data_IF_152412360050
#
_entry.id   IF_152412360050
#
_cell.length_a   1.000
_cell.length_b   1.000
_cell.length_c   1.000
_cell.angle_alpha   90.00
_cell.angle_beta   90.00
_cell.angle_gamma   90.00
#
_symmetry.space_group_name_H-M   'P 1'
#
loop_
_entity.id
_entity.type
_entity.pdbx_description
1 polymer ?
#
# COMPACT_ATOMS: atom_id res chain seq x y z
N UNK A 1 -49.41 17.08 -55.53
CA UNK A 1 -49.79 18.26 -54.57
C UNK A 1 -50.59 17.48 -53.66
N UNK A 2 -50.68 17.78 -52.23
CA UNK A 2 -51.62 17.70 -51.46
C UNK A 2 -52.16 17.02 -51.00
N UNK A 3 -51.58 16.03 -49.90
CA UNK A 3 -52.64 15.51 -49.24
C UNK A 3 -52.10 14.75 -47.71
N UNK A 4 -52.37 15.11 -46.50
CA UNK A 4 -52.58 14.30 -45.44
C UNK A 4 -51.09 14.53 -44.58
N UNK A 5 -50.84 15.47 -43.56
CA UNK A 5 -50.25 15.20 -41.84
C UNK A 5 -51.18 14.08 -41.68
N UNK A 6 -50.24 12.99 -41.10
CA UNK A 6 -51.13 12.29 -40.43
C UNK A 6 -50.09 12.48 -38.87
N UNK A 7 -50.18 13.25 -37.94
CA UNK A 7 -49.59 13.04 -36.75
C UNK A 7 -49.83 11.89 -35.65
N UNK A 8 -48.62 11.14 -35.75
CA UNK A 8 -49.05 10.02 -34.99
C UNK A 8 -47.84 10.39 -33.83
N UNK A 9 -48.58 10.79 -32.61
CA UNK A 9 -47.35 10.48 -31.41
C UNK A 9 -47.60 9.42 -31.11
N UNK A 10 -46.45 8.22 -31.28
CA UNK A 10 -45.98 7.08 -30.88
C UNK A 10 -45.29 7.36 -29.33
N UNK A 11 -46.13 7.92 -28.11
CA UNK A 11 -45.77 7.62 -26.58
C UNK A 11 -45.13 6.23 -26.64
N UNK A 12 -43.59 6.33 -26.46
CA UNK A 12 -42.65 5.52 -25.93
C UNK A 12 -43.03 5.11 -24.33
N UNK A 13 -43.55 4.26 -23.68
CA UNK A 13 -43.68 3.97 -22.48
C UNK A 13 -42.00 3.33 -22.05
N UNK A 14 -41.36 4.41 -21.55
CA UNK A 14 -40.04 4.48 -20.62
C UNK A 14 -40.69 3.24 -19.36
N UNK A 15 -39.84 2.33 -18.95
CA UNK A 15 -40.33 1.48 -18.18
C UNK A 15 -39.68 2.44 -16.60
N UNK A 16 -39.97 3.18 -15.75
CA UNK A 16 -40.14 3.57 -15.10
C UNK A 16 -39.48 2.46 -13.65
N UNK A 17 -38.35 2.30 -13.72
CA UNK A 17 -37.90 1.25 -13.00
C UNK A 17 -37.65 1.90 -11.31
N UNK A 18 -38.57 0.80 -10.57
CA UNK A 18 -39.30 1.24 -9.80
C UNK A 18 -38.03 1.36 -8.76
N UNK A 19 -38.16 2.73 -7.89
CA UNK A 19 -36.93 3.55 -6.87
C UNK A 19 -36.65 2.48 -6.34
N UNK A 20 -35.86 1.74 -6.23
CA UNK A 20 -34.34 1.86 -4.18
C UNK A 20 -34.88 2.91 -3.61
N UNK A 21 -35.92 2.34 -2.59
CA UNK A 21 -36.62 3.30 -1.22
C UNK A 21 -34.81 3.99 -1.03
N UNK A 22 -34.36 5.11 -1.04
CA UNK A 22 -33.03 5.69 -0.40
C UNK A 22 -33.37 6.17 1.21
N UNK A 23 -33.99 5.01 2.03
CA UNK A 23 -34.15 5.29 3.36
C UNK A 23 -32.69 5.64 3.69
N UNK A 24 -32.69 7.08 3.73
CA UNK A 24 -31.77 7.52 4.62
C UNK A 24 -32.07 7.75 5.96
N UNK A 25 -31.38 6.09 6.31
CA UNK A 25 -30.95 5.83 7.73
C UNK A 25 -29.70 6.72 8.21
N UNK A 26 -30.53 7.54 8.99
CA UNK A 26 -29.16 8.44 10.05
C UNK A 26 -29.26 7.33 11.09
N UNK A 27 -28.40 6.15 10.78
CA UNK A 27 -27.74 5.11 11.79
C UNK A 27 -26.72 5.71 12.46
N UNK A 28 -26.13 5.97 13.49
CA UNK A 28 -25.56 6.56 14.35
C UNK A 28 -24.25 5.35 13.19
N UNK A 29 -22.71 6.11 13.33
CA UNK A 29 -21.89 5.57 12.99
C UNK A 29 -21.57 4.46 14.02
N UNK A 30 -21.24 3.27 13.22
CA UNK A 30 -21.40 1.90 14.46
C UNK A 30 -20.14 1.39 14.01
N UNK A 31 -19.06 1.26 15.12
CA UNK A 31 -17.86 0.41 15.16
C UNK A 31 -17.91 -0.49 16.53
N UNK A 32 -17.14 -1.49 16.18
CA UNK A 32 -16.85 -2.53 17.16
C UNK A 32 -15.31 -2.39 17.84
N UNK A 33 -15.02 -2.48 18.84
CA UNK A 33 -13.98 -2.23 19.88
C UNK A 33 -13.16 -2.95 20.24
N UNK A 34 -11.57 -3.68 20.01
CA UNK A 34 -11.12 -4.54 20.98
C UNK A 34 -10.03 -4.46 21.22
N UNK A 35 -9.58 -4.26 22.31
CA UNK A 35 -8.08 -4.24 22.80
C UNK A 35 -6.99 -5.74 23.26
N UNK A 36 -6.07 -6.03 23.04
CA UNK A 36 -5.42 -7.28 23.17
C UNK A 36 -4.39 -6.76 24.05
N UNK A 37 -4.60 -7.17 25.51
CA UNK A 37 -3.00 -6.87 26.38
C UNK A 37 -1.99 -7.47 25.61
N UNK A 38 -2.28 -8.60 25.26
CA UNK A 38 -0.75 -9.31 24.55
C UNK A 38 0.14 -8.71 23.50
N UNK A 39 -1.06 -7.69 22.65
CA UNK A 39 -0.14 -7.50 21.66
C UNK A 39 0.39 -5.70 21.55
N UNK A 40 -0.61 -5.28 22.71
CA UNK A 40 -0.68 -3.80 22.99
C UNK A 40 -1.25 -3.34 21.45
N UNK A 41 -2.03 -4.18 20.99
CA UNK A 41 -3.20 -3.74 19.82
C UNK A 41 -4.50 -3.35 19.92
N UNK A 42 -4.93 -2.06 19.53
CA UNK A 42 -6.27 -2.15 19.48
C UNK A 42 -6.63 -2.27 18.15
N UNK A 43 -7.83 -2.66 17.81
CA UNK A 43 -8.38 -2.87 16.40
C UNK A 43 -9.98 -2.58 16.53
N UNK A 44 -10.26 -1.76 15.89
CA UNK A 44 -11.62 -1.11 15.18
C UNK A 44 -12.23 -1.62 13.89
N UNK A 45 -13.07 -1.82 14.00
CA UNK A 45 -13.41 -2.73 13.02
C UNK A 45 -15.07 -2.26 12.90
N UNK A 46 -15.66 -2.74 11.28
CA UNK A 46 -17.14 -2.45 10.94
C UNK A 46 -18.10 -3.27 10.87
N UNK A 47 -17.88 -4.68 10.88
CA UNK A 47 -18.53 -5.85 11.02
C UNK A 47 -18.03 -6.26 11.90
N UNK A 48 -19.52 -6.87 12.61
CA UNK A 48 -19.37 -8.16 13.75
C UNK A 48 -18.71 -9.35 13.25
N UNK A 49 -18.16 -9.35 11.89
CA UNK A 49 -17.63 -10.93 11.38
C UNK A 49 -16.45 -11.61 12.59
N UNK A 50 -15.70 -10.72 13.33
CA UNK A 50 -14.82 -12.00 14.38
C UNK A 50 -15.60 -12.98 14.75
N UNK A 51 -16.69 -12.95 14.41
CA UNK A 51 -17.67 -14.00 15.55
C UNK A 51 -17.42 -15.44 15.07
N UNK A 52 -16.90 -15.39 14.04
CA UNK A 52 -16.55 -17.20 12.86
C UNK A 52 -15.09 -17.76 12.55
N UNK A 53 -13.88 -16.84 13.31
CA UNK A 53 -12.41 -17.26 13.20
C UNK A 53 -12.39 -17.96 14.43
N UNK A 54 -12.63 -17.10 15.64
CA UNK A 54 -11.94 -18.07 17.39
C UNK A 54 -13.46 -18.48 17.71
N UNK A 55 -13.73 -19.83 17.78
CA UNK A 55 -14.07 -20.93 18.52
C UNK A 55 -14.28 -20.36 19.96
N UNK A 56 -14.48 -19.67 20.52
CA UNK A 56 -15.49 -19.43 22.11
C UNK A 56 -15.18 -18.04 22.72
N UNK A 57 -15.48 -17.19 21.93
CA UNK A 57 -15.79 -15.78 21.98
C UNK A 57 -17.53 -15.69 21.93
N UNK A 58 -18.02 -15.80 23.14
CA UNK A 58 -19.72 -14.87 22.43
C UNK A 58 -19.22 -13.52 22.29
N UNK A 59 -19.10 -12.92 20.85
CA UNK A 59 -19.28 -11.62 20.43
C UNK A 59 -20.37 -11.03 20.30
N UNK A 60 -21.47 -11.77 20.56
CA UNK A 60 -23.13 -11.92 19.55
C UNK A 60 -23.30 -10.71 19.89
N UNK A 61 -23.26 -9.96 21.20
CA UNK A 61 -23.77 -8.96 21.92
C UNK A 61 -23.68 -7.68 21.58
N UNK A 62 -22.07 -7.80 21.25
CA UNK A 62 -21.57 -6.42 21.16
C UNK A 62 -22.54 -5.41 20.65
N UNK A 63 -22.60 -4.15 21.24
CA UNK A 63 -23.31 -3.05 20.69
C UNK A 63 -22.71 -2.07 19.89
N UNK A 64 -22.87 -1.86 18.74
CA UNK A 64 -22.46 -0.42 18.09
C UNK A 64 -21.90 0.69 18.79
N UNK A 65 -21.13 1.04 19.30
CA UNK A 65 -20.03 2.16 19.43
C UNK A 65 -20.34 3.73 18.50
N UNK A 66 -20.45 4.83 19.17
CA UNK A 66 -20.30 6.16 18.81
C UNK A 66 -18.80 6.57 18.74
N UNK A 67 -18.41 7.64 18.33
CA UNK A 67 -17.07 8.13 18.67
C UNK A 67 -16.63 8.73 19.72
N UNK A 68 -17.79 9.05 20.57
CA UNK A 68 -17.69 9.52 22.33
C UNK A 68 -17.25 7.97 22.94
N UNK A 69 -18.31 6.94 22.80
CA UNK A 69 -18.19 6.19 23.52
C UNK A 69 -16.27 5.17 23.09
N UNK A 70 -16.11 5.17 22.07
CA UNK A 70 -14.51 5.29 21.45
C UNK A 70 -13.65 5.21 22.58
N UNK A 71 -13.73 6.74 22.17
CA UNK A 71 -12.99 7.49 22.70
C UNK A 71 -12.54 7.28 24.73
N UNK A 72 -14.21 7.43 25.13
CA UNK A 72 -13.93 6.80 26.39
C UNK A 72 -13.42 5.75 26.67
N UNK A 73 -13.84 4.01 25.68
CA UNK A 73 -12.76 3.42 26.18
C UNK A 73 -11.57 3.44 25.98
N UNK A 74 -11.31 3.98 24.89
CA UNK A 74 -9.76 4.24 24.52
C UNK A 74 -8.82 4.85 25.64
N UNK A 75 -9.43 5.79 26.65
CA UNK A 75 -9.33 6.54 27.54
C UNK A 75 -9.18 5.52 28.86
N UNK A 76 -9.83 4.79 28.87
CA UNK A 76 -10.12 3.66 29.81
C UNK A 76 -8.94 2.36 29.67
N UNK A 77 -8.49 2.44 29.12
CA UNK A 77 -7.01 1.56 28.72
C UNK A 77 -5.87 2.05 30.03
N UNK A 78 -5.89 1.78 31.03
CA UNK A 78 -4.94 2.47 31.88
C UNK A 78 -3.29 1.89 32.21
N UNK A 79 -3.36 0.62 31.20
CA UNK A 79 -1.65 0.06 30.21
C UNK A 79 -0.91 -0.87 29.77
N UNK A 80 -0.69 -0.78 28.94
CA UNK A 80 0.69 -0.12 28.88
C UNK A 80 0.22 0.82 27.90
N UNK A 81 1.36 1.57 27.11
CA UNK A 81 1.09 2.75 25.78
C UNK A 81 0.70 1.60 24.68
N UNK A 82 -0.47 1.78 24.49
CA UNK A 82 -1.09 1.16 22.74
C UNK A 82 0.01 1.68 21.58
N UNK A 83 0.21 0.44 21.29
CA UNK A 83 1.86 0.75 20.15
C UNK A 83 1.62 0.18 19.21
N UNK A 84 0.21 -0.74 18.28
CA UNK A 84 -0.23 -0.88 17.47
C UNK A 84 -1.53 -0.70 16.93
N UNK A 85 -2.31 0.14 15.90
CA UNK A 85 -3.33 0.34 16.11
C UNK A 85 -3.55 -0.65 14.43
N UNK A 86 -5.07 -0.98 14.21
CA UNK A 86 -5.33 -1.86 13.84
C UNK A 86 -6.48 -1.51 13.17
N UNK A 87 -7.28 -1.11 11.55
CA UNK A 87 -8.21 -0.46 11.21
C UNK A 87 -8.82 -1.27 9.82
N UNK A 88 -9.76 -2.22 10.43
CA UNK A 88 -10.98 -2.84 8.84
C UNK A 88 -11.88 -1.81 8.39
N UNK A 89 -11.78 -1.92 7.25
CA UNK A 89 -12.74 -1.37 6.51
C UNK A 89 -13.32 -2.36 5.50
N UNK A 90 -14.39 -3.10 6.07
CA UNK A 90 -15.33 -4.23 5.19
C UNK A 90 -16.24 -3.25 4.73
N UNK A 91 -17.33 -3.17 5.32
CA UNK A 91 -18.52 -2.65 4.75
C UNK A 91 -18.50 -1.30 4.60
N UNK A 92 -18.75 -1.05 3.18
CA UNK A 92 -18.93 0.45 2.54
C UNK A 92 -19.30 1.17 3.13
N UNK A 93 -20.81 0.99 3.96
CA UNK A 93 -21.76 1.74 3.95
C UNK A 93 -21.51 2.15 5.36
N UNK A 94 -20.62 1.67 6.30
CA UNK A 94 -20.09 1.71 7.71
C UNK A 94 -19.23 3.35 8.28
N UNK A 95 -18.36 3.28 7.17
CA UNK A 95 -17.72 4.54 6.69
C UNK A 95 -18.22 5.53 6.01
N UNK A 96 -18.94 5.50 5.12
CA UNK A 96 -20.03 6.48 4.50
C UNK A 96 -20.78 7.08 5.62
N UNK A 97 -20.99 6.52 6.88
CA UNK A 97 -22.09 7.25 7.56
C UNK A 97 -21.23 8.00 8.17
N UNK A 98 -19.77 8.25 8.04
CA UNK A 98 -18.91 9.20 8.81
C UNK A 98 -18.30 10.41 7.57
N UNK A 99 -19.18 10.32 6.60
CA UNK A 99 -18.93 11.00 5.35
C UNK A 99 -19.07 12.67 5.75
N UNK A 100 -19.69 13.01 6.65
CA UNK A 100 -19.90 14.02 7.06
C UNK A 100 -18.04 14.52 7.47
N UNK A 101 -17.61 15.30 6.67
CA UNK A 101 -16.08 15.42 7.05
C UNK A 101 -15.68 16.18 8.50
N UNK A 102 -16.58 16.86 9.00
CA UNK A 102 -16.63 16.94 10.61
C UNK A 102 -16.17 15.33 11.28
N UNK A 103 -17.17 14.78 11.45
CA UNK A 103 -17.42 13.31 11.82
C UNK A 103 -16.34 12.21 12.02
N UNK A 104 -15.59 12.13 10.81
CA UNK A 104 -14.90 11.71 10.61
C UNK A 104 -13.18 12.32 11.13
N UNK A 105 -13.14 13.59 11.00
CA UNK A 105 -12.07 14.20 11.55
C UNK A 105 -12.03 14.19 12.99
N UNK A 106 -13.45 14.63 13.46
CA UNK A 106 -12.93 14.40 15.02
C UNK A 106 -12.87 12.70 15.56
N UNK A 107 -13.20 11.87 14.74
CA UNK A 107 -12.75 10.42 15.27
C UNK A 107 -11.31 10.60 14.69
N UNK A 108 -10.65 10.54 13.94
CA UNK A 108 -9.24 10.72 13.69
C UNK A 108 -8.98 11.54 15.08
N UNK A 109 -8.93 12.57 15.51
CA UNK A 109 -8.61 13.55 16.34
C UNK A 109 -8.34 12.38 17.93
N UNK A 110 -9.98 11.69 18.24
CA UNK A 110 -9.99 11.49 19.24
C UNK A 110 -9.08 10.24 19.58
N UNK A 111 -8.51 9.54 18.43
CA UNK A 111 -7.60 8.54 18.64
C UNK A 111 -6.13 9.02 18.55
N UNK A 112 -6.16 9.91 18.02
CA UNK A 112 -4.52 10.53 18.22
C UNK A 112 -4.23 10.89 19.91
N UNK A 113 -5.44 11.68 20.29
CA UNK A 113 -5.21 12.01 21.24
C UNK A 113 -4.97 10.40 22.76
N UNK A 114 -5.57 9.77 22.38
CA UNK A 114 -5.72 8.56 23.12
C UNK A 114 -4.65 7.97 23.21
N UNK A 115 -4.49 7.34 21.45
CA UNK A 115 -3.02 6.98 21.24
C UNK A 115 -1.69 7.48 20.67
N UNK A 116 -1.46 8.31 21.49
CA UNK A 116 -0.02 9.06 21.39
C UNK A 116 1.39 8.77 21.04
N UNK A 117 1.19 7.27 21.38
CA UNK A 117 2.57 6.48 21.11
C UNK A 117 2.31 5.54 19.96
N UNK A 118 1.60 5.20 19.15
CA UNK A 118 1.35 4.21 17.84
C UNK A 118 2.61 4.80 17.33
N UNK A 119 2.88 3.38 16.73
CA UNK A 119 4.18 2.86 16.14
C UNK A 119 4.08 2.01 14.80
N UNK A 120 2.73 1.66 15.08
CA UNK A 120 2.35 0.48 14.08
C UNK A 120 1.25 0.84 13.50
N UNK A 121 0.78 1.39 12.43
CA UNK A 121 -0.46 1.13 12.15
C UNK A 121 -0.75 0.47 10.88
N UNK A 122 -2.20 -0.50 10.77
CA UNK A 122 -2.96 -1.13 9.83
C UNK A 122 -3.90 -1.19 9.50
N UNK A 123 -3.73 -0.79 8.03
CA UNK A 123 -5.40 -1.18 7.55
C UNK A 123 -5.52 -1.51 6.84
N UNK A 124 -6.63 -2.47 6.89
CA UNK A 124 -7.28 -3.14 5.66
C UNK A 124 -8.84 -3.00 5.14
N UNK A 125 -8.51 -2.96 3.57
CA UNK A 125 -9.45 -2.65 2.87
C UNK A 125 -9.77 -1.44 2.45
N UNK A 126 -8.68 -0.65 2.51
CA UNK A 126 -8.45 1.19 2.64
C UNK A 126 -9.58 1.45 1.35
N UNK A 127 -9.91 0.59 0.41
CA UNK A 127 -10.79 1.11 -0.66
C UNK A 127 -11.87 1.30 -0.57
N UNK A 128 -12.82 0.92 0.56
CA UNK A 128 -14.12 1.01 0.95
C UNK A 128 -14.21 2.90 1.69
N UNK A 129 -12.91 3.65 2.03
CA UNK A 129 -12.82 4.91 2.39
C UNK A 129 -12.34 5.94 1.18
N UNK A 130 -13.01 6.99 1.38
CA UNK A 130 -12.86 7.68 0.27
C UNK A 130 -11.40 8.19 0.10
N UNK A 131 -10.61 8.72 -1.04
CA UNK A 131 -9.52 9.59 -0.72
C UNK A 131 -8.92 10.53 0.42
N UNK A 132 -10.14 11.28 0.65
CA UNK A 132 -10.05 12.18 1.67
C UNK A 132 -10.32 11.67 3.33
N UNK A 133 -11.02 10.33 3.15
CA UNK A 133 -11.30 10.08 4.39
C UNK A 133 -9.75 9.52 5.11
N UNK A 134 -8.97 8.55 3.64
CA UNK A 134 -7.50 8.19 4.32
C UNK A 134 -6.58 8.93 4.73
N UNK A 135 -6.99 9.81 3.54
CA UNK A 135 -6.10 11.56 3.87
C UNK A 135 -5.72 12.08 5.42
N UNK A 136 -7.33 12.37 5.27
CA UNK A 136 -7.66 12.42 7.04
C UNK A 136 -6.99 11.68 8.14
N UNK A 137 -7.58 10.33 8.17
CA UNK A 137 -6.52 8.76 8.91
C UNK A 137 -4.86 9.60 9.13
N UNK A 138 -4.63 9.75 8.05
CA UNK A 138 -3.10 9.80 7.93
C UNK A 138 -2.23 11.07 8.08
N UNK A 139 -3.38 11.85 8.84
CA UNK A 139 -2.75 13.45 8.90
C UNK A 139 -2.96 13.71 10.18
N UNK A 140 -3.96 13.01 11.12
CA UNK A 140 -4.40 12.84 11.92
C UNK A 140 -3.77 11.70 13.27
N UNK A 141 -3.34 10.96 12.40
CA UNK A 141 -2.51 9.76 13.14
C UNK A 141 -1.13 10.40 13.50
N UNK A 142 -0.73 9.64 14.31
CA UNK A 142 0.41 10.25 15.46
C UNK A 142 1.91 10.44 14.30
N UNK A 143 1.84 11.65 13.85
CA UNK A 143 2.69 12.12 12.49
C UNK A 143 4.40 11.39 12.99
N UNK A 144 5.04 11.57 13.50
CA UNK A 144 6.08 11.63 14.44
C UNK A 144 6.57 10.53 15.40
N UNK A 145 5.56 9.48 15.44
CA UNK A 145 6.01 8.02 16.04
C UNK A 145 5.76 6.76 15.14
N UNK A 146 5.00 7.09 14.06
CA UNK A 146 4.75 6.03 13.43
C UNK A 146 5.94 5.42 12.70
N UNK A 147 6.64 4.42 12.83
CA UNK A 147 7.58 3.29 12.16
C UNK A 147 7.37 2.73 10.93
N UNK A 148 5.86 1.85 11.45
CA UNK A 148 5.41 0.67 10.76
C UNK A 148 4.07 0.98 10.01
N UNK A 149 3.72 0.77 8.65
CA UNK A 149 2.57 1.16 7.84
C UNK A 149 2.21 0.17 6.92
N UNK A 150 1.33 -0.82 7.32
CA UNK A 150 0.57 -2.06 6.78
C UNK A 150 -0.47 -1.36 6.24
N UNK A 151 -1.00 -2.02 5.06
CA UNK A 151 -1.84 -1.55 4.07
C UNK A 151 -2.38 -2.63 3.21
N UNK A 152 -3.47 -3.20 3.19
CA UNK A 152 -3.80 -4.60 3.08
C UNK A 152 -5.21 -4.28 1.58
N UNK A 153 -5.11 -5.34 0.71
CA UNK A 153 -6.66 -5.29 -0.11
C UNK A 153 -6.71 -3.74 -0.71
N UNK A 154 -5.54 -2.88 -1.00
CA UNK A 154 -5.44 -1.66 -1.47
C UNK A 154 -6.15 -1.90 -2.93
N UNK A 155 -7.69 -0.87 -3.22
CA UNK A 155 -8.34 -1.22 -4.71
C UNK A 155 -8.85 0.49 -4.71
N UNK A 156 -8.28 0.68 -6.15
CA UNK A 156 -8.92 2.45 -6.43
C UNK A 156 -7.98 3.27 -6.89
N UNK A 157 -8.51 4.85 -6.99
CA UNK A 157 -8.04 5.33 -7.19
C UNK A 157 -7.80 6.80 -5.98
N UNK A 158 -6.64 6.11 -4.95
CA UNK A 158 -6.30 7.01 -3.73
C UNK A 158 -5.01 8.05 -3.91
N UNK A 159 -4.80 8.95 -4.39
CA UNK A 159 -3.56 9.50 -5.04
C UNK A 159 -3.36 10.25 -3.63
N UNK A 160 -4.62 10.98 -3.04
CA UNK A 160 -3.86 11.71 -2.08
C UNK A 160 -3.67 10.81 -0.78
N UNK A 161 -4.40 9.52 -0.99
CA UNK A 161 -3.71 8.85 0.48
C UNK A 161 -2.26 8.16 0.04
N UNK A 162 -1.72 8.23 -1.01
CA UNK A 162 -0.21 7.55 -1.27
C UNK A 162 0.35 8.59 -0.91
N UNK A 163 0.13 10.17 -1.93
CA UNK A 163 0.56 11.44 -1.19
C UNK A 163 1.01 11.73 -0.11
N UNK A 164 0.29 11.21 1.08
CA UNK A 164 0.25 11.49 2.59
C UNK A 164 0.82 11.12 3.11
N UNK A 165 0.99 9.43 2.89
CA UNK A 165 2.37 8.36 3.20
C UNK A 165 3.82 8.83 3.86
N UNK A 166 4.09 9.64 2.68
CA UNK A 166 5.53 10.40 2.56
C UNK A 166 5.51 11.94 3.02
N UNK A 167 4.60 12.17 3.70
CA UNK A 167 4.35 13.75 4.22
C UNK A 167 3.91 13.62 5.74
N UNK A 168 3.31 12.53 5.88
CA UNK A 168 2.60 12.10 7.21
C UNK A 168 3.48 11.48 8.23
N UNK A 169 4.31 10.28 7.58
CA UNK A 169 5.37 9.23 8.42
C UNK A 169 6.72 9.69 7.90
N UNK A 170 7.49 10.96 7.80
CA UNK A 170 8.85 10.59 8.00
C UNK A 170 9.47 9.60 8.87
N UNK A 171 9.54 9.18 9.84
CA UNK A 171 9.94 8.41 10.71
C UNK A 171 9.84 6.62 9.97
N UNK A 172 8.88 6.59 9.02
CA UNK A 172 8.65 5.44 8.38
C UNK A 172 9.39 4.23 8.11
N UNK A 173 9.78 3.70 8.79
CA UNK A 173 11.13 2.41 8.75
C UNK A 173 10.74 0.84 7.63
N UNK A 174 9.26 0.71 7.98
CA UNK A 174 8.84 0.06 7.02
C UNK A 174 7.35 0.25 6.28
N UNK A 175 7.41 -0.56 5.20
CA UNK A 175 5.75 0.16 4.40
C UNK A 175 5.48 -1.27 4.01
N UNK A 176 4.29 -1.77 3.94
CA UNK A 176 3.51 -3.07 3.17
C UNK A 176 2.61 -2.44 2.36
N UNK A 177 2.39 -2.23 1.30
CA UNK A 177 1.05 -2.00 0.70
C UNK A 177 0.91 -3.30 -0.13
N UNK A 178 -0.45 -4.01 0.03
CA UNK A 178 -0.86 -4.95 -1.13
C UNK A 178 -2.12 -4.46 -1.70
N UNK A 179 -2.06 -4.93 -2.61
CA UNK A 179 -3.04 -4.85 -3.24
C UNK A 179 -4.64 -5.50 -3.30
N UNK A 180 -5.34 -5.47 -3.85
CA UNK A 180 -6.87 -6.35 -4.46
C UNK A 180 -6.66 -7.52 -5.57
N UNK A 181 -5.54 -7.86 -5.51
CA UNK A 181 -5.62 -9.07 -6.92
C UNK A 181 -5.92 -10.10 -6.52
N UNK A 182 -6.62 -10.63 -5.31
CA UNK A 182 -6.37 -11.48 -4.75
C UNK A 182 -8.13 -12.25 -4.80
N UNK A 183 -8.62 -11.52 -4.83
CA UNK A 183 -10.53 -11.45 -4.45
C UNK A 183 -10.83 -12.27 -5.84
N UNK A 184 -11.38 -13.44 -5.79
CA UNK A 184 -11.74 -13.91 -6.56
C UNK A 184 -12.96 -13.61 -7.43
N UNK A 185 -12.83 -14.12 -8.63
CA UNK A 185 -13.65 -13.68 -9.65
C UNK A 185 -14.76 -14.44 -9.22
N UNK A 186 -15.62 -13.43 -8.47
CA UNK A 186 -16.99 -13.81 -8.29
C UNK A 186 -17.82 -13.40 -9.08
N UNK A 187 -18.58 -14.90 -9.64
CA UNK A 187 -19.69 -14.53 -11.17
C UNK A 187 -20.11 -12.94 -11.33
N UNK A 188 -20.42 -12.22 -10.56
CA UNK A 188 -20.31 -10.71 -11.26
C UNK A 188 -18.95 -9.65 -11.33
N UNK A 189 -18.01 -10.51 -11.66
CA UNK A 189 -16.85 -9.61 -11.97
C UNK A 189 -16.09 -8.70 -11.02
N UNK A 190 -14.95 -8.72 -11.13
CA UNK A 190 -14.22 -7.72 -10.89
C UNK A 190 -14.35 -6.46 -10.86
N UNK A 191 -14.78 -5.90 -9.95
CA UNK A 191 -15.30 -4.08 -10.26
C UNK A 191 -13.75 -3.05 -10.48
N UNK A 192 -13.99 -2.47 -11.79
CA UNK A 192 -13.57 -1.64 -12.38
C UNK A 192 -13.02 -0.16 -11.17
N UNK A 193 -13.56 -0.30 -10.47
CA UNK A 193 -13.24 0.68 -8.97
C UNK A 193 -11.85 0.44 -8.41
N UNK A 194 -10.90 -1.64 -8.69
CA UNK A 194 -9.96 -1.69 -8.21
C UNK A 194 -8.94 -0.96 -8.73
N UNK A 195 -8.84 -0.90 -10.26
CA UNK A 195 -7.68 -0.93 -10.98
C UNK A 195 -6.97 1.14 -10.54
N UNK A 196 -5.83 1.36 -10.23
CA UNK A 196 -5.06 2.16 -10.17
C UNK A 196 -4.60 3.12 -11.15
N UNK A 197 -4.84 4.14 -11.01
CA UNK A 197 -4.15 5.20 -12.08
C UNK A 197 -3.01 5.54 -12.34
N UNK A 198 -2.55 6.07 -13.31
CA UNK A 198 -1.19 6.75 -13.10
C UNK A 198 -0.79 7.78 -12.05
N UNK A 199 -1.79 8.22 -11.47
CA UNK A 199 -1.69 9.47 -10.77
C UNK A 199 -0.91 8.44 -9.07
N UNK A 200 -1.82 7.39 -9.00
CA UNK A 200 -0.91 6.81 -7.73
C UNK A 200 0.03 6.41 -7.97
N UNK A 201 0.58 5.60 -8.94
CA UNK A 201 1.97 5.16 -9.04
C UNK A 201 3.21 6.47 -8.33
N UNK A 202 2.79 7.80 -9.55
CA UNK A 202 3.35 9.24 -9.26
C UNK A 202 3.48 9.55 -7.39
N UNK A 203 2.52 9.66 -7.07
CA UNK A 203 2.54 10.04 -5.47
C UNK A 203 2.40 9.22 -4.68
N UNK A 204 2.90 8.00 -5.49
CA UNK A 204 3.49 6.95 -4.14
C UNK A 204 5.03 7.06 -4.49
N UNK A 205 5.57 7.09 -5.69
CA UNK A 205 6.82 7.10 -6.02
C UNK A 205 7.22 8.65 -5.50
N UNK A 206 6.93 9.42 -5.51
CA UNK A 206 7.26 11.10 -4.65
C UNK A 206 6.79 10.95 -3.41
N UNK A 207 6.37 10.00 -2.15
CA UNK A 207 6.26 9.79 -1.23
C UNK A 207 7.29 9.08 -0.69
N UNK A 208 7.70 7.48 -1.56
CA UNK A 208 8.82 6.91 -1.41
C UNK A 208 9.95 7.63 -0.72
N UNK A 209 10.03 8.72 -2.02
CA UNK A 209 11.56 9.60 -2.01
C UNK A 209 11.41 10.44 -0.70
N UNK A 210 10.53 10.65 0.12
CA UNK A 210 10.21 11.31 1.24
C UNK A 210 10.66 10.52 1.90
N UNK A 211 10.62 9.18 2.21
CA UNK A 211 10.69 8.46 3.25
C UNK A 211 12.24 8.19 3.95
N UNK A 212 12.64 9.10 3.94
CA UNK A 212 14.36 8.84 4.06
C UNK A 212 15.08 7.54 5.26
N UNK A 213 14.19 7.63 6.50
CA UNK A 213 14.43 6.52 7.10
C UNK A 213 14.01 4.85 6.63
N UNK A 214 13.63 4.85 5.39
CA UNK A 214 12.82 3.46 5.23
C UNK A 214 14.13 2.58 5.30
N UNK A 215 13.89 1.35 5.68
CA UNK A 215 14.51 -0.03 5.53
C UNK A 215 13.55 -0.82 4.70
N UNK A 216 12.51 -1.36 5.08
CA UNK A 216 11.88 -2.05 4.72
C UNK A 216 10.60 -1.64 3.35
N UNK A 217 10.34 -1.85 2.30
CA UNK A 217 9.20 -1.59 1.45
C UNK A 217 8.74 -3.42 0.69
N UNK A 218 7.78 -3.38 0.93
CA UNK A 218 6.77 -4.72 0.36
C UNK A 218 5.72 -3.85 -1.03
N UNK A 219 5.84 -4.34 -2.02
CA UNK A 219 4.69 -4.27 -2.42
C UNK A 219 4.20 -5.20 -4.12
N UNK A 220 2.60 -5.41 -3.51
CA UNK A 220 2.37 -6.55 -3.81
C UNK A 220 0.65 -6.57 -4.57
N UNK A 221 0.49 -7.24 -5.52
CA UNK A 221 -1.04 -7.40 -6.15
C UNK A 221 -1.84 -5.88 -6.62
N UNK A 222 -0.72 -5.03 -6.87
CA UNK A 222 -1.62 -3.65 -7.69
C UNK A 222 -1.91 -3.93 -8.85
N UNK A 223 -3.21 -3.35 -9.65
CA UNK A 223 -3.91 -3.44 -11.06
C UNK A 223 -3.86 -2.43 -11.39
N UNK A 224 -3.45 -2.22 -12.50
CA UNK A 224 -3.08 -0.70 -13.48
C UNK A 224 -3.17 -0.91 -14.33
N UNK A 225 -3.98 0.03 -15.48
CA UNK A 225 -4.07 -0.18 -17.57
C UNK A 225 -2.98 0.35 -17.66
N UNK A 226 -1.81 1.17 -17.15
CA UNK A 226 -0.75 1.15 -17.66
C UNK A 226 0.86 0.95 -16.77
N UNK A 227 1.51 -0.20 -16.97
CA UNK A 227 2.07 -1.04 -15.86
C UNK A 227 3.81 -0.04 -16.23
N UNK A 228 3.59 0.04 -16.98
CA UNK A 228 5.71 0.55 -17.31
C UNK A 228 4.96 2.22 -16.70
N UNK A 229 3.47 3.00 -16.70
CA UNK A 229 3.75 4.44 -16.09
C UNK A 229 3.76 4.23 -14.64
N UNK A 230 3.09 3.49 -14.26
CA UNK A 230 2.65 3.62 -13.34
C UNK A 230 3.70 2.96 -12.30
N UNK A 231 4.35 2.04 -12.52
CA UNK A 231 5.60 1.74 -12.08
C UNK A 231 7.40 2.36 -12.10
N UNK A 232 7.43 2.94 -13.08
CA UNK A 232 8.56 3.69 -13.16
C UNK A 232 9.02 4.76 -12.17
N UNK A 233 8.00 5.55 -11.79
CA UNK A 233 8.06 6.67 -10.85
C UNK A 233 8.20 5.80 -9.64
N UNK A 234 7.57 4.24 -9.38
CA UNK A 234 8.31 3.92 -7.50
C UNK A 234 9.64 3.33 -7.89
N UNK A 235 9.91 2.73 -9.00
CA UNK A 235 11.02 1.83 -8.81
C UNK A 235 12.55 3.00 -8.79
N UNK A 236 11.93 4.20 -9.79
CA UNK A 236 13.25 5.42 -9.41
C UNK A 236 13.21 5.67 -8.10
N UNK A 237 11.98 5.75 -7.24
CA UNK A 237 11.94 5.91 -5.99
C UNK A 237 12.58 4.98 -4.91
N UNK A 238 12.70 3.77 -5.38
CA UNK A 238 13.24 2.37 -4.75
C UNK A 238 14.51 2.55 -4.91
N UNK A 239 14.98 2.52 -6.33
CA UNK A 239 16.46 3.06 -6.62
C UNK A 239 17.25 3.80 -5.81
N UNK A 240 16.61 4.99 -5.80
CA UNK A 240 17.55 6.18 -5.06
C UNK A 240 17.22 6.16 -3.58
N UNK A 241 17.24 5.19 -2.54
CA UNK A 241 17.05 5.38 -1.60
C UNK A 241 18.09 4.37 -0.85
N UNK A 242 18.92 5.18 -0.48
CA UNK A 242 20.50 3.88 0.51
C UNK A 242 19.88 3.66 1.67
N UNK A 243 18.86 4.00 2.08
CA UNK A 243 18.80 3.17 3.46
C UNK A 243 17.78 1.86 3.57
N UNK A 244 17.22 1.67 2.21
CA UNK A 244 16.57 0.15 1.65
C UNK A 244 17.58 -1.06 1.79
N UNK A 245 17.29 -1.81 2.70
CA UNK A 245 17.60 -3.31 3.09
C UNK A 245 16.76 -4.31 2.62
N UNK A 246 15.52 -4.33 2.65
CA UNK A 246 14.57 -5.28 1.68
C UNK A 246 13.28 -4.67 1.09
N UNK A 247 13.82 -5.43 0.01
CA UNK A 247 12.57 -5.13 -1.40
C UNK A 247 11.77 -6.07 -1.40
N UNK A 248 10.35 -6.14 -1.25
CA UNK A 248 9.80 -7.26 -1.43
C UNK A 248 8.84 -6.92 -3.03
N UNK A 249 9.20 -6.99 -3.81
CA UNK A 249 8.11 -6.53 -5.07
C UNK A 249 7.92 -7.55 -6.13
N UNK A 250 6.14 -7.93 -5.12
CA UNK A 250 5.49 -9.35 -6.49
C UNK A 250 4.22 -8.57 -7.62
N UNK A 251 4.77 -8.41 -8.25
CA UNK A 251 4.39 -7.57 -9.52
C UNK A 251 3.20 -7.39 -9.45
N UNK A 252 2.72 -6.23 -10.60
CA UNK A 252 0.80 -5.61 -10.29
C UNK A 252 0.59 -6.40 -11.45
N UNK A 253 -0.67 -6.42 -11.79
CA UNK A 253 -1.47 -6.87 -12.72
C UNK A 253 -1.58 -6.18 -13.73
N UNK A 254 -1.34 -6.08 -15.30
CA UNK A 254 -2.03 -5.30 -16.12
C UNK A 254 -3.50 -5.85 -16.23
N UNK A 255 -4.32 -4.65 -16.25
CA UNK A 255 -6.06 -4.70 -16.62
C UNK A 255 -6.06 -4.56 -18.25
N UNK A 256 -6.06 -5.49 -19.02
CA UNK A 256 -7.01 -5.18 -20.16
C UNK A 256 -8.17 -5.40 -20.66
N UNK A 257 -8.75 -4.58 -21.38
CA UNK A 257 -10.13 -4.51 -21.70
C UNK A 257 -10.15 -5.31 -23.36
N UNK A 258 -10.53 -6.25 -23.36
CA UNK A 258 -11.01 -7.13 -24.54
C UNK A 258 -10.96 -6.04 -25.59
N UNK A 259 -10.86 -6.42 -27.42
CA UNK A 259 -10.99 -5.66 -28.34
C UNK A 259 -12.39 -5.44 -28.58
N UNK A 260 -13.48 -5.66 -27.92
CA UNK A 260 -15.22 -5.83 -28.10
C UNK A 260 -15.70 -4.87 -26.88
N UNK A 261 -14.61 -4.79 -25.78
CA UNK A 261 -15.07 -3.71 -24.52
C UNK A 261 -16.18 -4.60 -23.84
N UNK A 262 -16.36 -5.81 -24.24
CA UNK A 262 -17.80 -6.85 -23.25
C UNK A 262 -16.53 -7.48 -22.39
N UNK A 263 -15.46 -7.94 -22.33
CA UNK A 263 -14.95 -9.05 -21.27
C UNK A 263 -13.38 -8.11 -20.93
N UNK A 264 -12.98 -8.35 -19.31
CA UNK A 264 -12.28 -7.59 -19.06
C UNK A 264 -11.30 -9.00 -18.64
N UNK A 265 -9.76 -8.82 -18.98
CA UNK A 265 -8.86 -10.06 -18.42
C UNK A 265 -7.80 -9.21 -17.44
N UNK A 266 -7.33 -9.69 -16.31
CA UNK A 266 -6.33 -9.53 -15.87
C UNK A 266 -4.90 -10.16 -16.11
N UNK A 267 -3.72 -9.81 -16.04
CA UNK A 267 -2.81 -10.85 -16.97
C UNK A 267 -1.56 -10.59 -16.32
N UNK A 268 -0.83 -10.84 -15.17
CA UNK A 268 0.10 -10.71 -13.96
C UNK A 268 1.03 -9.63 -15.37
N UNK A 269 2.26 -8.84 -14.45
CA UNK A 269 2.86 -8.14 -15.09
C UNK A 269 4.20 -8.37 -15.14
N UNK A 270 4.54 -9.27 -16.09
CA UNK A 270 6.22 -9.62 -15.77
C UNK A 270 7.15 -8.93 -15.19
N UNK A 271 7.72 -8.80 -14.24
CA UNK A 271 8.86 -8.03 -13.82
C UNK A 271 10.10 -8.74 -14.07
N UNK A 272 11.28 -8.37 -14.44
CA UNK A 272 12.37 -8.94 -15.48
C UNK A 272 13.24 -8.94 -14.06
N UNK A 273 14.03 -10.00 -13.75
CA UNK A 273 14.28 -10.67 -12.84
C UNK A 273 15.64 -10.06 -12.25
N UNK A 274 16.48 -9.49 -13.67
CA UNK A 274 17.39 -8.08 -13.34
C UNK A 274 16.94 -6.66 -12.99
N UNK A 275 15.78 -6.44 -13.14
CA UNK A 275 14.84 -5.38 -12.32
C UNK A 275 14.28 -5.03 -11.05
N UNK A 276 13.96 -6.46 -10.45
CA UNK A 276 13.67 -6.72 -9.17
C UNK A 276 15.18 -7.51 -8.93
N UNK A 277 16.02 -7.55 -8.98
CA UNK A 277 17.59 -7.51 -8.80
C UNK A 277 17.89 -6.34 -7.94
N UNK A 278 17.72 -5.35 -9.41
CA UNK A 278 18.23 -3.68 -9.09
C UNK A 278 17.41 -3.63 -8.41
N UNK A 279 16.21 -3.70 -7.96
CA UNK A 279 15.50 -2.77 -7.24
C UNK A 279 15.95 -3.28 -5.02
N UNK A 280 16.42 -3.99 -5.45
CA UNK A 280 16.53 -5.07 -3.80
C UNK A 280 18.36 -4.31 -3.77
N UNK A 281 18.91 -4.54 -4.53
CA UNK A 281 20.72 -4.31 -4.37
C UNK A 281 21.00 -2.86 -4.41
N UNK A 282 20.31 -3.03 -5.75
CA UNK A 282 21.01 -1.44 -6.82
C UNK A 282 21.23 -0.20 -5.71
N UNK A 283 20.00 0.14 -4.76
CA UNK A 283 20.02 1.39 -3.53
C UNK A 283 21.58 1.12 -2.73
N UNK A 284 21.96 0.15 -2.48
CA UNK A 284 23.00 0.04 -1.35
C UNK A 284 24.16 0.13 -2.74
N UNK A 285 23.81 -0.47 -4.20
CA UNK A 285 25.14 -0.71 -5.29
C UNK A 285 25.45 0.61 -6.00
N UNK A 286 24.36 1.63 -5.92
CA UNK A 286 24.41 3.37 -5.94
C UNK A 286 24.79 3.91 -4.82
N UNK A 287 25.11 3.72 -4.42
CA UNK A 287 25.29 4.57 -2.74
C UNK A 287 26.65 3.85 -2.27
N UNK A 288 27.77 2.52 -2.69
CA UNK A 288 28.71 2.18 -3.09
C UNK A 288 29.96 3.22 -3.98
N UNK A 289 29.02 3.30 -5.31
CA UNK A 289 29.46 3.52 -6.18
C UNK A 289 29.42 4.84 -6.29
N UNK A 290 28.69 5.85 -5.39
CA UNK A 290 27.99 7.07 -5.57
C UNK A 290 29.70 7.41 -4.47
N UNK A 291 30.06 6.74 -3.56
CA UNK A 291 31.11 6.76 -2.25
C UNK A 291 32.01 6.11 -2.72
N UNK A 292 32.52 5.83 -3.92
CA UNK A 292 33.90 4.63 -3.84
C UNK A 292 34.49 4.71 -5.38
N UNK A 293 33.29 4.94 -6.23
CA UNK A 293 33.46 4.75 -7.73
C UNK A 293 32.93 6.51 -8.45
N UNK A 294 32.91 7.38 -8.01
CA UNK A 294 32.21 8.48 -8.69
C UNK A 294 33.47 9.11 -9.60
N UNK A 295 33.82 9.12 -10.58
CA UNK A 295 34.84 10.09 -11.63
C UNK A 295 34.08 11.16 -11.38
N UNK A 296 34.87 12.27 -11.26
CA UNK A 296 34.56 13.60 -11.61
C UNK A 296 34.96 14.19 -13.15
N UNK A 297 34.10 14.76 -13.45
CA UNK A 297 33.40 14.61 -15.52
C UNK A 297 34.60 15.24 -15.94
N UNK A 298 35.28 15.89 -15.20
CA UNK A 298 36.89 16.11 -15.99
C UNK A 298 37.68 14.88 -16.37
N UNK A 299 37.56 13.86 -15.27
CA UNK A 299 38.40 12.28 -15.67
C UNK A 299 37.58 11.33 -16.40
N UNK A 300 36.50 11.59 -16.68
CA UNK A 300 35.85 10.51 -18.02
C UNK A 300 36.69 10.39 -19.03
N UNK A 301 37.85 11.02 -19.26
CA UNK A 301 38.20 10.93 -20.69
C UNK A 301 39.18 9.88 -20.62
N UNK A 302 39.98 9.25 -19.51
CA UNK A 302 41.25 8.71 -19.94
C UNK A 302 41.17 7.31 -18.19
N UNK A 303 40.50 7.20 -17.35
CA UNK A 303 41.12 6.43 -15.86
C UNK A 303 39.53 4.95 -15.82
N UNK A 304 40.10 3.90 -15.90
CA UNK A 304 39.52 3.09 -15.37
C UNK A 304 39.58 3.07 -13.78
N UNK A 305 39.06 2.60 -12.89
CA UNK A 305 38.61 3.02 -11.73
C UNK A 305 39.93 2.30 -11.31
N UNK A 306 40.77 2.23 -10.27
CA UNK A 306 41.82 2.22 -9.44
C UNK A 306 41.32 0.81 -8.84
N UNK A 307 41.79 -0.07 -8.67
CA UNK A 307 41.84 -1.34 -8.00
C UNK A 307 41.33 -1.08 -6.62
N UNK A 308 42.07 -0.01 -5.85
CA UNK A 308 42.00 0.27 -4.39
C UNK A 308 39.97 1.05 -4.30
N UNK A 309 40.01 1.62 -5.08
CA UNK A 309 38.29 2.05 -5.41
C UNK A 309 37.70 0.57 -5.36
N UNK A 310 38.07 -0.33 -6.28
CA UNK A 310 36.75 -1.27 -6.57
C UNK A 310 37.10 -2.13 -4.83
N UNK A 311 38.44 -2.24 -4.61
CA UNK A 311 38.38 -2.69 -2.94
C UNK A 311 37.36 -2.05 -1.88
N UNK A 312 37.45 -0.50 -1.97
CA UNK A 312 36.53 -0.35 -1.26
C UNK A 312 35.39 -0.06 -1.30
N UNK A 313 35.13 -0.06 -2.34
CA UNK A 313 33.06 -0.30 -2.90
C UNK A 313 33.06 -1.96 -2.66
N UNK A 314 34.17 -2.82 -2.86
CA UNK A 314 33.03 -4.32 -2.31
C UNK A 314 33.56 -4.30 -0.68
N UNK A 315 34.37 -3.38 -0.03
CA UNK A 315 34.18 -3.39 1.52
C UNK A 315 32.85 -2.75 1.91
N UNK A 316 32.06 -1.94 1.22
CA UNK A 316 30.84 -1.12 1.41
C UNK A 316 29.62 -1.78 1.23
N UNK A 317 29.72 -2.80 0.79
CA UNK A 317 28.58 -4.06 0.60
C UNK A 317 28.63 -4.97 1.26
N UNK A 318 29.95 -5.40 1.73
CA UNK A 318 30.62 -6.64 2.06
C UNK A 318 29.94 -7.48 3.38
N UNK A 319 28.80 -6.56 4.07
CA UNK A 319 27.92 -6.80 5.40
C UNK A 319 26.85 -8.11 4.47
N UNK A 320 26.67 -8.47 3.10
CA UNK A 320 25.91 -9.10 2.41
C UNK A 320 25.97 -9.18 1.46
N UNK A 321 26.42 -10.90 1.29
CA UNK A 321 26.74 -11.89 0.31
C UNK A 321 26.37 -11.31 -1.23
N UNK A 322 24.98 -11.98 -0.85
CA UNK A 322 24.27 -11.41 -2.03
C UNK A 322 24.24 -10.30 -2.66
N UNK A 323 24.39 -8.66 -2.23
CA UNK A 323 24.71 -7.70 -2.70
C UNK A 323 26.22 -7.83 -3.27
N UNK A 324 26.87 -8.60 -2.49
CA UNK A 324 28.37 -8.43 -2.83
C UNK A 324 28.04 -9.80 -4.10
N UNK A 325 27.74 -10.88 -4.48
CA UNK A 325 27.52 -11.55 -5.59
C UNK A 325 26.83 -11.09 -6.42
N UNK A 326 25.64 -9.46 -6.67
CA UNK A 326 25.47 -9.31 -7.62
C UNK A 326 26.53 -8.15 -8.19
N UNK A 327 26.85 -7.32 -7.24
CA UNK A 327 27.64 -6.36 -7.79
C UNK A 327 28.88 -7.02 -8.20
N UNK A 328 29.24 -8.22 -8.17
CA UNK A 328 30.58 -8.97 -9.26
C UNK A 328 30.20 -9.61 -10.38
N UNK A 329 28.74 -10.09 -9.90
CA UNK A 329 28.21 -10.61 -11.66
C UNK A 329 27.86 -9.51 -12.26
N UNK A 330 27.44 -7.96 -12.33
CA UNK A 330 27.28 -7.03 -13.06
C UNK A 330 28.73 -6.48 -13.49
N UNK A 331 29.97 -6.52 -13.12
CA UNK A 331 30.80 -5.71 -13.62
C UNK A 331 31.66 -7.29 -14.33
N UNK A 332 31.24 -8.34 -13.89
CA UNK A 332 32.22 -9.31 -14.65
C UNK A 332 31.22 -10.23 -14.52
N UNK A 333 30.56 -11.44 -15.56
CA UNK A 333 29.29 -12.25 -14.85
C UNK A 333 30.58 -13.65 -14.89
N UNK A 334 31.40 -14.12 -14.81
CA UNK A 334 32.10 -15.29 -14.55
C UNK A 334 32.67 -14.92 -12.96
N UNK A 335 32.57 -13.55 -12.37
CA UNK A 335 33.04 -13.48 -10.93
C UNK A 335 31.55 -13.60 -10.26
N UNK A 336 31.79 -14.24 -8.75
CA UNK A 336 30.24 -15.06 -7.61
C UNK A 336 31.21 -14.85 -6.47
N UNK A 337 30.03 -14.20 -5.57
CA UNK A 337 30.81 -14.43 -4.35
C UNK A 337 29.93 -15.57 -3.32
N UNK A 338 30.16 -16.38 -2.49
CA UNK A 338 29.75 -16.88 -1.81
C UNK A 338 30.05 -16.67 0.04
N UNK A 339 29.08 -17.32 0.90
CA UNK A 339 29.65 -17.58 2.54
C UNK A 339 30.81 -18.35 2.42
N UNK A 340 31.83 -18.34 2.65
CA UNK A 340 32.58 -19.11 3.29
C UNK A 340 32.58 -19.96 4.80
N UNK A 341 31.17 -19.47 5.28
CA UNK A 341 30.92 -20.44 6.28
C UNK A 341 29.45 -20.73 6.47
N UNK A 342 29.51 -21.86 5.27
CA UNK A 342 28.06 -22.37 4.98
C UNK A 342 26.80 -22.48 5.64
N UNK A 343 25.69 -22.13 5.10
CA UNK A 343 25.18 -23.20 5.34
C UNK A 343 24.73 -24.08 4.40
N UNK A 344 24.85 -25.21 4.91
CA UNK A 344 24.78 -26.86 4.46
C UNK A 344 23.61 -26.81 3.51
N UNK A 345 23.26 -27.07 2.38
CA UNK A 345 22.46 -27.68 1.51
C UNK A 345 20.92 -27.08 1.52
N UNK A 346 21.06 -25.93 0.28
CA UNK A 346 19.92 -25.94 -0.63
C UNK A 346 20.80 -25.23 -2.20
N UNK A 347 21.51 -26.24 -2.48
CA UNK A 347 20.97 -26.53 -3.97
C UNK A 347 20.14 -26.00 -4.84
N UNK A 348 19.66 -24.52 -5.16
CA UNK A 348 18.45 -24.82 -6.23
C UNK A 348 19.14 -24.64 -7.51
N UNK A 349 19.66 -25.43 -8.28
CA UNK A 349 20.05 -25.60 -9.23
C UNK A 349 18.63 -25.48 -10.18
N UNK A 350 18.08 -24.68 -10.90
CA UNK A 350 17.64 -24.47 -12.26
C UNK A 350 18.06 -23.37 -12.55
#
# INVERSE_FOLDING_TARGET
>A
MLGGNGDGEESADVPTHDGHGNSDSDSPAVFYFRYEDSEDTVYLYDDSFWDDAQEGHDTADEEPLTVSQVQSQLLSIVHPPISRLHVTCEQPNTWKALNETSTWREFCQAIQQCLPHVTRLEVEQPHNLSDAQCVALFRHLAPNSLTHLTMNVIGGNLPGMFRQIGRSFPQLQELILMGNADWEMDEDGFEYHSVMDDTNGQCLGDSLHCLSKLKKVSIAQFVTCNPQVFWEPVWSAIRSNPNLQVVQFRGGYHFCEDQDGEAYSFEEFPVEEDILNDLQYGPRLNQAERDCLRMDETEKEASSFSLQQWVEALISVRDRVDCLDYFLSTTDPNLYAWSAIGEGGARHNT
#
